data_IF_903199505584
#
_entry.id   IF_903199505584
#
_cell.length_a   1.000
_cell.length_b   1.000
_cell.length_c   1.000
_cell.angle_alpha   90.00
_cell.angle_beta   90.00
_cell.angle_gamma   90.00
#
_symmetry.space_group_name_H-M   'P 1'
#
loop_
_entity.id
_entity.type
_entity.pdbx_description
1 polymer ?
#
# COMPACT_ATOMS: atom_id res chain seq x y z
N UNK A 1 -4.87 -4.40 19.17
CA UNK A 1 -4.45 -3.65 17.82
C UNK A 1 -3.84 -2.87 18.61
N UNK A 2 -4.48 -1.80 19.53
CA UNK A 2 -4.18 -0.45 20.60
C UNK A 2 -2.99 -1.04 21.09
N UNK A 3 -2.76 -1.92 21.83
CA UNK A 3 -1.88 -2.39 22.74
C UNK A 3 -0.59 -2.58 21.86
N UNK A 4 -0.77 -3.52 20.84
CA UNK A 4 0.35 -3.92 19.93
C UNK A 4 1.19 -2.48 19.42
N UNK A 5 0.24 -1.70 18.79
CA UNK A 5 0.40 -0.71 18.64
C UNK A 5 1.56 0.87 19.57
N UNK A 6 1.03 0.46 20.42
CA UNK A 6 1.63 1.30 21.63
C UNK A 6 3.15 0.99 21.77
N UNK A 7 3.13 -0.85 21.95
CA UNK A 7 4.50 -1.24 22.55
C UNK A 7 5.42 -1.47 21.34
N UNK A 8 4.77 -1.40 19.73
CA UNK A 8 5.78 -2.16 18.96
C UNK A 8 5.72 -0.59 17.63
N UNK A 9 4.56 0.16 17.54
CA UNK A 9 4.11 0.87 16.72
C UNK A 9 5.60 2.34 16.34
N UNK A 10 6.28 2.52 16.67
CA UNK A 10 7.59 3.03 17.11
C UNK A 10 8.87 1.99 16.87
N UNK A 11 8.49 0.94 16.26
CA UNK A 11 9.62 0.04 15.97
C UNK A 11 9.45 -0.75 14.99
N UNK A 12 8.07 -0.85 13.93
CA UNK A 12 8.05 -1.61 13.23
C UNK A 12 7.08 -1.45 12.37
N UNK A 13 6.87 -1.19 11.10
CA UNK A 13 5.67 -1.02 10.71
C UNK A 13 4.20 -2.58 10.76
N UNK A 14 3.32 -1.95 10.93
CA UNK A 14 2.15 -2.22 11.83
C UNK A 14 1.15 -2.28 11.10
N UNK A 15 0.88 -3.48 9.78
CA UNK A 15 0.46 -3.45 8.40
C UNK A 15 -1.53 -3.52 8.60
N UNK A 16 -2.69 -2.34 8.82
CA UNK A 16 -3.74 -3.40 8.46
C UNK A 16 -4.14 -3.40 7.58
N UNK A 17 -5.10 -4.99 7.25
CA UNK A 17 -5.18 -6.07 5.91
C UNK A 17 -6.90 -5.69 6.56
N UNK A 18 -7.55 -7.08 6.88
CA UNK A 18 -8.75 -6.93 7.08
C UNK A 18 -9.54 -6.34 8.27
N UNK A 19 -8.20 -5.65 9.08
CA UNK A 19 -8.32 -4.64 9.83
C UNK A 19 -8.76 -3.22 9.44
N UNK A 20 -9.20 -3.16 8.43
CA UNK A 20 -9.16 -1.77 6.98
C UNK A 20 -10.13 -1.92 6.19
N UNK A 21 -10.01 -3.21 5.39
CA UNK A 21 -10.61 -3.76 4.33
C UNK A 21 -10.23 -2.58 3.29
N UNK A 22 -9.08 -1.78 2.90
CA UNK A 22 -8.96 -0.45 2.36
C UNK A 22 -10.47 0.81 2.36
N UNK A 23 -10.96 0.69 3.54
CA UNK A 23 -12.06 1.30 3.80
C UNK A 23 -11.60 2.90 4.85
N UNK A 24 -11.83 3.77 3.97
CA UNK A 24 -11.69 5.02 4.73
C UNK A 24 -11.86 5.73 5.59
N UNK A 25 -13.23 4.95 6.14
CA UNK A 25 -14.25 5.44 7.47
C UNK A 25 -13.61 4.71 8.19
N UNK A 26 -13.76 3.46 7.96
CA UNK A 26 -12.95 2.29 9.12
C UNK A 26 -11.29 2.45 9.17
N UNK A 27 -10.90 3.41 8.14
CA UNK A 27 -9.16 3.38 8.60
C UNK A 27 -9.50 4.72 9.14
N UNK A 28 -10.35 5.94 9.47
CA UNK A 28 -10.45 7.12 10.48
C UNK A 28 -10.55 6.77 11.81
N UNK A 29 -11.73 5.24 12.13
CA UNK A 29 -11.80 5.77 13.54
C UNK A 29 -10.53 4.46 13.98
N UNK A 30 -9.81 4.14 12.69
CA UNK A 30 -8.68 2.98 13.31
C UNK A 30 -7.25 4.52 13.99
N UNK A 31 -7.47 5.06 12.89
CA UNK A 31 -6.55 6.63 12.56
C UNK A 31 -6.76 7.21 14.50
N UNK A 32 -8.09 7.69 14.38
CA UNK A 32 -8.70 8.11 15.96
C UNK A 32 -8.69 7.12 17.50
N UNK A 33 -8.57 5.78 17.09
CA UNK A 33 -8.31 4.77 18.14
C UNK A 33 -6.94 5.00 18.61
N UNK A 34 -6.11 5.22 17.48
CA UNK A 34 -4.49 5.12 16.91
C UNK A 34 -3.80 3.35 17.08
N UNK A 35 -4.35 2.68 16.26
CA UNK A 35 -4.60 1.58 15.87
C UNK A 35 -3.55 1.47 14.47
N UNK A 36 -2.40 0.59 14.26
CA UNK A 36 -1.72 0.53 13.61
C UNK A 36 -1.17 1.34 13.28
N UNK A 37 -0.31 1.81 12.06
CA UNK A 37 0.77 2.64 11.45
C UNK A 37 0.62 2.37 10.22
N UNK A 38 0.11 1.46 9.47
CA UNK A 38 0.19 1.60 7.71
C UNK A 38 -1.55 0.63 7.32
N UNK A 39 -1.53 0.96 6.44
CA UNK A 39 -2.79 0.37 5.43
C UNK A 39 -2.54 -0.71 4.38
N UNK A 40 -2.72 -1.67 4.49
CA UNK A 40 -2.30 -2.48 2.88
C UNK A 40 -4.07 -2.30 1.89
N UNK A 41 -3.51 -1.79 1.09
CA UNK A 41 -4.46 -1.03 0.11
C UNK A 41 -4.65 -2.52 -0.96
N UNK A 42 -5.73 -3.01 -1.63
CA UNK A 42 -6.51 -3.57 -2.56
C UNK A 42 -7.59 -2.85 -3.00
N UNK A 43 -7.58 -2.37 -4.35
CA UNK A 43 -8.36 -1.57 -4.74
C UNK A 43 -9.74 -2.01 -5.04
N UNK A 44 -9.90 -3.62 -5.62
CA UNK A 44 -10.74 -4.34 -5.59
C UNK A 44 -11.58 -4.80 -4.48
N UNK A 45 -11.27 -4.85 -3.00
CA UNK A 45 -11.60 -4.71 -2.27
C UNK A 45 -12.80 -3.27 -1.39
N UNK A 46 -12.62 -2.40 -2.19
CA UNK A 46 -13.90 -1.63 -1.69
C UNK A 46 -14.61 -1.49 -3.23
N UNK A 47 -13.81 -1.70 -4.16
CA UNK A 47 -14.13 -1.56 -5.60
C UNK A 47 -14.43 -0.50 -6.71
N UNK A 48 -13.52 0.32 -5.94
CA UNK A 48 -13.66 1.51 -7.09
C UNK A 48 -12.15 2.81 -6.94
N UNK A 49 -11.80 3.20 -7.89
CA UNK A 49 -9.93 3.70 -7.86
C UNK A 49 -10.64 4.96 -7.00
N UNK A 50 -11.51 5.44 -6.95
CA UNK A 50 -11.92 7.05 -6.37
C UNK A 50 -11.86 6.79 -5.07
N UNK A 51 -12.44 5.77 -4.31
CA UNK A 51 -12.64 5.45 -2.79
C UNK A 51 -11.43 4.77 -2.41
N UNK A 52 -10.58 4.09 -3.04
CA UNK A 52 -9.55 3.59 -2.88
C UNK A 52 -8.54 4.75 -2.81
N UNK A 53 -8.55 5.68 -3.98
CA UNK A 53 -7.41 7.14 -4.08
C UNK A 53 -7.91 8.06 -2.31
N UNK A 54 -9.25 8.04 -2.28
CA UNK A 54 -9.50 8.36 -1.08
C UNK A 54 -9.50 8.18 0.31
N UNK A 55 -9.02 6.62 0.21
CA UNK A 55 -8.23 6.02 1.33
C UNK A 55 -7.17 6.37 1.45
N UNK A 56 -5.80 5.94 -0.01
CA UNK A 56 -4.76 6.32 0.24
C UNK A 56 -4.35 8.01 0.78
N UNK A 57 -5.10 8.63 0.05
CA UNK A 57 -4.91 9.99 0.73
C UNK A 57 -5.04 10.19 2.32
N UNK A 58 -6.13 9.84 2.89
CA UNK A 58 -6.45 9.47 4.40
C UNK A 58 -5.31 9.51 5.46
N UNK A 59 -4.74 7.96 4.59
CA UNK A 59 -3.49 7.35 5.25
C UNK A 59 -2.49 8.25 4.93
N UNK A 60 -1.95 8.69 4.16
CA UNK A 60 -0.78 10.03 4.22
C UNK A 60 -1.39 11.38 4.77
N UNK A 61 -2.24 11.65 4.71
CA UNK A 61 -2.38 13.03 5.28
C UNK A 61 -2.23 12.30 7.09
N UNK A 62 -2.51 11.24 7.61
CA UNK A 62 -2.02 10.72 8.70
C UNK A 62 -0.96 10.12 9.13
N UNK A 63 0.23 10.56 8.42
CA UNK A 63 1.18 9.38 8.78
C UNK A 63 1.34 7.88 8.76
N UNK A 64 -0.07 7.65 8.25
CA UNK A 64 0.16 5.74 7.86
C UNK A 64 0.58 5.83 6.21
N UNK A 65 1.43 4.58 6.51
CA UNK A 65 2.26 4.59 5.35
C UNK A 65 0.92 3.14 4.46
N UNK A 66 1.13 3.36 3.31
CA UNK A 66 0.27 2.99 1.97
C UNK A 66 1.35 1.40 1.80
N UNK A 67 1.09 0.44 1.87
CA UNK A 67 1.40 -1.31 0.49
C UNK A 67 0.27 -1.33 -0.59
N UNK A 68 0.57 -1.18 -1.28
CA UNK A 68 0.04 -1.30 -2.32
C UNK A 68 -0.26 -3.28 -3.29
N UNK A 69 -0.95 -3.44 -3.09
CA UNK A 69 -1.17 -5.19 -3.19
C UNK A 69 -2.08 -5.85 -4.08
N UNK A 70 -1.51 -6.96 -4.59
CA UNK A 70 -2.28 -7.79 -5.17
C UNK A 70 -3.33 -8.54 -4.48
N UNK A 71 -4.33 -9.62 -5.23
CA UNK A 71 -4.95 -10.57 -4.79
C UNK A 71 -4.19 -11.85 -5.02
N UNK A 72 -4.62 -13.21 -4.30
CA UNK A 72 -4.26 -14.32 -4.50
C UNK A 72 -4.66 -14.78 -5.81
N UNK A 73 -5.75 -14.57 -6.34
CA UNK A 73 -6.24 -14.16 -7.13
C UNK A 73 -5.89 -13.43 -8.49
N UNK A 74 -4.88 -13.51 -9.64
CA UNK A 74 -4.21 -12.64 -10.26
C UNK A 74 -4.31 -12.68 -11.38
N UNK A 75 -4.67 -11.64 -12.69
CA UNK A 75 -4.02 -12.06 -13.81
C UNK A 75 -2.78 -11.06 -14.17
N UNK A 76 -2.53 -10.77 -15.65
CA UNK A 76 -1.26 -10.23 -15.81
C UNK A 76 -1.45 -9.06 -15.71
N UNK A 77 -2.42 -8.36 -15.87
CA UNK A 77 -2.64 -7.13 -15.40
C UNK A 77 -1.86 -6.59 -14.75
N UNK A 78 -1.26 -4.77 -14.70
CA UNK A 78 -0.43 -4.32 -14.53
C UNK A 78 -0.33 -2.92 -13.65
N UNK A 79 -1.64 -2.45 -13.77
CA UNK A 79 -2.59 -1.53 -13.28
C UNK A 79 -1.75 -1.05 -12.01
N UNK A 80 -2.07 -2.24 -11.17
CA UNK A 80 -1.64 -1.82 -9.60
C UNK A 80 -0.34 -1.19 -9.53
N UNK A 81 0.80 -1.34 -10.68
CA UNK A 81 2.10 -0.66 -10.53
C UNK A 81 1.86 0.64 -10.82
N UNK A 82 1.05 1.15 -11.70
CA UNK A 82 0.99 2.59 -12.21
C UNK A 82 0.74 3.32 -11.14
N UNK A 83 -0.44 2.52 -10.52
CA UNK A 83 -1.18 3.26 -9.46
C UNK A 83 -0.50 3.31 -7.78
N UNK A 84 0.48 2.51 -7.58
CA UNK A 84 0.94 2.30 -6.57
C UNK A 84 2.44 3.68 -6.28
N UNK A 85 2.90 4.01 -8.11
CA UNK A 85 3.58 5.06 -8.39
C UNK A 85 3.36 6.35 -8.19
N UNK A 86 2.41 6.27 -9.12
CA UNK A 86 1.23 7.71 -9.19
C UNK A 86 0.82 8.54 -7.71
N UNK A 87 0.94 7.22 -7.41
CA UNK A 87 -0.10 7.84 -5.66
C UNK A 87 1.03 7.70 -4.36
N UNK A 88 2.28 7.70 -4.86
CA UNK A 88 3.28 7.43 -3.66
C UNK A 88 3.64 6.60 -2.87
N UNK A 89 2.97 5.38 -3.33
CA UNK A 89 2.52 4.31 -1.86
C UNK A 89 3.82 4.31 -0.94
N UNK A 90 5.29 4.18 -2.30
CA UNK A 90 6.59 3.64 -1.71
C UNK A 90 6.34 2.12 -1.38
N UNK A 91 5.79 1.55 -1.54
CA UNK A 91 5.73 0.02 -0.89
C UNK A 91 4.62 -0.79 -2.06
N UNK A 92 5.06 -2.23 -2.40
CA UNK A 92 3.85 -2.78 -3.31
C UNK A 92 4.12 -4.04 -2.26
N UNK A 93 3.10 -4.83 -2.22
CA UNK A 93 3.14 -6.39 -2.26
C UNK A 93 2.17 -7.28 -3.34
N UNK A 94 3.34 -7.90 -4.19
CA UNK A 94 2.96 -8.20 -5.51
C UNK A 94 3.54 -9.60 -5.56
N UNK A 95 3.72 -10.53 -4.70
CA UNK A 95 4.29 -11.73 -4.89
C UNK A 95 5.87 -11.78 -5.29
N UNK A 96 5.98 -13.37 -5.30
CA UNK A 96 7.27 -13.22 -6.11
C UNK A 96 7.60 -13.41 -7.50
N UNK A 97 8.85 -13.33 -7.87
CA UNK A 97 9.27 -12.89 -9.02
C UNK A 97 9.19 -14.84 -9.99
N UNK A 98 8.00 -15.50 -10.02
CA UNK A 98 8.24 -16.46 -10.37
C UNK A 98 6.72 -17.17 -11.26
N UNK A 99 5.76 -16.34 -11.80
CA UNK A 99 4.63 -16.58 -12.22
C UNK A 99 4.48 -15.39 -12.81
N UNK A 100 3.63 -15.29 -14.07
CA UNK A 100 4.03 -14.22 -14.74
C UNK A 100 2.84 -13.04 -14.67
N UNK A 101 1.71 -13.77 -13.88
CA UNK A 101 0.74 -13.03 -13.13
C UNK A 101 1.25 -11.88 -11.97
N UNK A 102 2.66 -12.05 -11.86
CA UNK A 102 3.23 -11.43 -10.60
C UNK A 102 4.36 -10.61 -11.39
N UNK A 103 4.72 -11.35 -12.06
CA UNK A 103 6.15 -10.39 -13.01
C UNK A 103 5.50 -9.47 -13.93
N UNK A 104 4.26 -9.58 -14.50
CA UNK A 104 4.07 -8.42 -15.11
C UNK A 104 3.67 -7.10 -14.21
N UNK A 105 3.82 -6.78 -13.29
CA UNK A 105 4.21 -5.58 -12.01
C UNK A 105 5.02 -5.65 -11.70
N UNK A 106 6.18 -6.20 -11.47
CA UNK A 106 7.70 -5.92 -11.58
C UNK A 106 8.22 -5.69 -13.09
N UNK A 107 7.95 -5.87 -14.15
CA UNK A 107 8.26 -5.46 -15.61
C UNK A 107 7.38 -3.90 -15.69
N UNK A 108 6.30 -4.22 -15.18
CA UNK A 108 5.81 -2.48 -15.40
C UNK A 108 6.57 -1.01 -14.39
N UNK A 109 6.88 -1.80 -13.21
CA UNK A 109 7.63 -0.86 -12.45
C UNK A 109 9.07 -0.75 -13.09
N UNK A 110 9.74 -1.49 -13.68
CA UNK A 110 10.98 -1.31 -14.44
C UNK A 110 11.07 -0.70 -15.73
N UNK A 111 9.34 -0.64 -16.24
CA UNK A 111 9.30 0.23 -17.65
C UNK A 111 8.93 1.84 -16.47
N UNK A 112 8.11 1.96 -15.91
CA UNK A 112 7.79 3.22 -15.03
C UNK A 112 9.32 3.71 -15.00
N UNK A 113 10.35 3.52 -14.16
CA UNK A 113 11.50 3.46 -13.72
C UNK A 113 12.43 3.94 -14.80
N UNK A 114 12.10 3.53 -16.32
CA UNK A 114 12.53 4.22 -17.24
C UNK A 114 11.86 5.41 -17.96
N UNK A 115 10.87 5.75 -17.58
CA UNK A 115 9.78 6.57 -18.25
C UNK A 115 9.61 8.24 -17.84
N UNK A 116 9.95 7.46 -15.95
CA UNK A 116 9.94 9.35 -14.77
C UNK A 116 11.55 9.34 -14.47
N UNK A 117 11.78 10.42 -14.94
CA UNK A 117 13.11 11.02 -15.22
C UNK A 117 13.88 11.17 -13.54
N UNK A 118 12.98 11.34 -12.68
CA UNK A 118 13.07 11.31 -11.68
C UNK A 118 12.84 10.50 -10.40
N UNK A 119 12.67 9.32 -10.52
CA UNK A 119 12.21 8.15 -9.45
C UNK A 119 13.22 7.87 -8.74
N UNK A 120 12.87 7.51 -7.45
CA UNK A 120 13.89 7.10 -6.37
C UNK A 120 13.46 5.85 -6.23
N UNK A 121 14.47 5.06 -5.90
CA UNK A 121 14.19 4.08 -4.38
C UNK A 121 14.18 4.67 -3.23
N UNK A 122 13.76 4.52 -2.12
CA UNK A 122 13.60 5.35 -1.09
C UNK A 122 14.19 4.13 0.03
N UNK A 123 14.48 2.67 -0.56
CA UNK A 123 14.82 1.97 0.78
C UNK A 123 14.45 1.61 1.58
N UNK A 124 14.96 1.65 3.01
CA UNK A 124 14.13 1.48 4.24
C UNK A 124 13.16 2.81 4.27
N UNK A 125 13.24 3.85 3.85
CA UNK A 125 12.70 4.80 4.36
C UNK A 125 11.84 4.89 4.65
N UNK A 126 10.11 4.11 3.85
CA UNK A 126 9.24 3.94 4.14
C UNK A 126 8.57 3.11 5.48
N UNK A 127 9.53 2.77 6.38
CA UNK A 127 9.76 1.89 6.94
C UNK A 127 10.36 2.65 8.56
N UNK A 128 10.48 3.88 8.33
CA UNK A 128 11.46 5.01 9.55
C UNK A 128 9.82 5.23 10.14
N UNK A 129 9.56 5.18 11.75
CA UNK A 129 8.37 5.75 11.78
C UNK A 129 9.15 6.42 13.56
#
# INVERSE_FOLDING_TARGET
WKILTEVLGSKVQLVGDDLFVTNANILAEGITKGIANSILIKPNQIGSISETMQTIRLAQRNNYNCVMSHRSGESEDAFIADFAVALNCGQIKTGSTARSDRIAKYNRLLEIGAEVAYGEYLGKQPFSK
#
